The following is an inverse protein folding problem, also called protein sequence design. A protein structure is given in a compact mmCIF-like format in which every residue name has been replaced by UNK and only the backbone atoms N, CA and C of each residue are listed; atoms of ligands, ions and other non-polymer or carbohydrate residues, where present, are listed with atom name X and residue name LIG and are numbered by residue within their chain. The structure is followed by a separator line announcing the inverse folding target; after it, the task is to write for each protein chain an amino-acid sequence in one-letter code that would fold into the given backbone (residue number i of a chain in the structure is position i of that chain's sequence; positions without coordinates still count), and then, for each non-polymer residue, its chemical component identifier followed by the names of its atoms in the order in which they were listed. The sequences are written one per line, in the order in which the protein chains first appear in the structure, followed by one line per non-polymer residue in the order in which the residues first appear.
data_IF_654074293263
#
_entry.id   IF_654074293263
#
_cell.length_a   1.000
_cell.length_b   1.000
_cell.length_c   1.000
_cell.angle_alpha   90.00
_cell.angle_beta   90.00
_cell.angle_gamma   90.00
#
_symmetry.space_group_name_H-M   'P 1'
#
loop_
_entity.id
_entity.type
_entity.pdbx_description
1 polymer ?
#
# COMPACT_ATOMS: atom_id res chain seq x y z
N UNK A 1 41.85 -9.33 44.69
CA UNK A 1 41.03 -7.96 44.46
C UNK A 1 41.42 -7.30 42.61
N UNK A 2 40.23 -7.17 42.27
CA UNK A 2 40.55 -6.98 41.02
C UNK A 2 39.75 -5.79 40.22
N UNK A 3 40.41 -5.33 40.05
CA UNK A 3 40.34 -3.56 39.83
C UNK A 3 39.00 -3.33 38.87
N UNK A 4 38.23 -2.89 39.03
CA UNK A 4 37.31 -3.01 37.63
C UNK A 4 38.02 -1.18 36.87
N UNK A 5 38.22 -1.71 35.60
CA UNK A 5 38.75 -0.89 34.41
C UNK A 5 37.20 0.36 34.29
N UNK A 6 37.06 0.99 34.61
CA UNK A 6 36.61 2.56 34.45
C UNK A 6 36.98 2.33 32.89
N UNK A 7 35.89 2.24 31.90
CA UNK A 7 35.72 2.99 30.78
C UNK A 7 35.65 4.45 30.61
N UNK A 8 37.23 5.42 30.84
CA UNK A 8 36.90 6.51 30.91
C UNK A 8 35.99 7.58 28.84
N UNK A 9 35.97 6.71 28.36
CA UNK A 9 34.61 7.10 27.22
C UNK A 9 36.33 7.83 26.16
N UNK A 10 37.53 7.75 26.25
CA UNK A 10 37.84 8.34 25.94
C UNK A 10 38.52 7.79 24.03
N UNK A 11 37.97 8.71 23.11
CA UNK A 11 38.29 8.27 21.98
C UNK A 11 39.64 7.87 21.45
N UNK A 12 40.08 7.32 20.60
CA UNK A 12 41.28 6.59 20.70
C UNK A 12 42.15 7.38 20.31
N UNK A 13 43.80 7.14 20.70
CA UNK A 13 44.79 8.49 20.18
C UNK A 13 44.60 9.09 18.55
N UNK A 14 44.10 8.12 17.72
CA UNK A 14 44.30 8.17 16.49
C UNK A 14 42.81 9.35 16.21
N UNK A 15 41.92 9.31 16.75
CA UNK A 15 41.12 10.53 16.53
C UNK A 15 41.30 11.96 16.94
N UNK A 16 42.27 11.79 18.23
CA UNK A 16 42.57 13.66 18.51
C UNK A 16 43.59 13.80 18.18
N UNK A 17 44.66 13.20 16.84
CA UNK A 17 45.49 13.52 15.88
C UNK A 17 45.21 13.75 14.56
N UNK A 18 43.46 13.19 14.31
CA UNK A 18 43.48 13.91 12.77
C UNK A 18 42.87 15.28 12.48
N UNK A 19 43.67 15.34 11.67
CA UNK A 19 43.13 17.23 11.14
C UNK A 19 41.25 16.97 10.64
N UNK A 20 41.25 17.89 10.47
CA UNK A 20 39.58 17.82 9.99
C UNK A 20 39.21 17.56 8.64
N UNK A 21 40.42 17.74 7.74
CA UNK A 21 40.25 16.74 6.17
C UNK A 21 39.84 15.26 6.81
N UNK A 22 40.80 14.67 8.00
CA UNK A 22 41.26 13.03 8.17
C UNK A 22 39.94 13.14 8.75
N UNK A 23 39.22 13.88 9.61
CA UNK A 23 38.08 13.54 10.03
C UNK A 23 36.82 13.76 9.25
N UNK A 24 36.80 14.16 8.07
CA UNK A 24 35.73 14.60 6.85
C UNK A 24 35.74 13.31 6.13
N UNK A 25 37.12 12.87 6.05
CA UNK A 25 37.68 11.46 4.91
C UNK A 25 37.14 9.95 5.93
N UNK A 26 37.47 10.37 7.54
CA UNK A 26 36.88 9.11 8.19
C UNK A 26 35.12 8.95 8.11
N UNK A 27 34.46 9.75 7.98
CA UNK A 27 33.14 10.28 7.75
C UNK A 27 32.46 9.61 6.68
N UNK A 28 33.54 9.29 5.20
CA UNK A 28 33.14 8.76 4.25
C UNK A 28 32.34 7.18 4.18
N UNK A 29 31.25 7.04 4.02
CA UNK A 29 31.25 5.57 3.66
C UNK A 29 31.85 5.15 2.62
N UNK A 30 32.67 3.81 3.50
CA UNK A 30 33.92 2.58 2.98
C UNK A 30 33.17 1.58 2.00
N UNK A 31 33.80 1.59 1.23
CA UNK A 31 32.54 0.40 0.31
C UNK A 31 33.89 -0.77 0.23
N UNK A 32 32.71 -1.77 0.42
CA UNK A 32 33.61 -3.15 0.80
C UNK A 32 33.20 -4.54 -0.29
N UNK A 33 33.88 -5.21 -0.98
CA UNK A 33 33.52 -5.99 -1.77
C UNK A 33 33.32 -7.66 -0.95
N UNK A 34 31.89 -7.54 -0.82
CA UNK A 34 31.26 -8.69 0.11
C UNK A 34 30.93 -9.71 -0.91
N UNK A 35 31.23 -11.14 -0.34
CA UNK A 35 31.04 -12.23 -1.03
C UNK A 35 29.00 -12.12 -1.11
N UNK A 36 28.78 -12.75 -1.76
CA UNK A 36 27.31 -12.55 -2.14
C UNK A 36 26.41 -13.73 -1.41
N UNK A 37 27.27 -14.51 -0.97
CA UNK A 37 27.22 -15.71 -0.10
C UNK A 37 27.11 -15.85 2.16
N UNK A 38 27.29 -14.36 1.84
CA UNK A 38 27.58 -13.90 3.06
C UNK A 38 26.18 -12.83 3.50
N UNK A 39 25.67 -12.78 2.61
CA UNK A 39 24.80 -11.77 2.17
C UNK A 39 22.97 -12.19 1.99
N UNK A 40 22.44 -12.37 3.56
CA UNK A 40 21.12 -12.38 3.99
C UNK A 40 20.30 -11.65 3.39
N UNK A 41 18.67 -12.37 2.47
CA UNK A 41 18.15 -11.34 2.16
C UNK A 41 17.27 -11.10 3.78
N UNK A 42 16.50 -9.63 3.70
CA UNK A 42 16.03 -9.20 4.90
C UNK A 42 14.40 -10.11 5.27
N UNK A 43 14.82 -10.62 6.54
CA UNK A 43 13.45 -11.24 6.76
C UNK A 43 11.91 -10.61 6.45
N UNK A 44 10.87 -10.88 5.57
CA UNK A 44 9.60 -10.21 5.40
C UNK A 44 10.02 -8.93 4.85
N UNK A 45 10.63 -9.30 4.19
CA UNK A 45 10.90 -7.93 2.84
C UNK A 45 9.37 -7.60 2.01
N UNK A 46 8.75 -6.68 2.13
CA UNK A 46 7.41 -6.49 1.57
C UNK A 46 7.60 -6.31 -0.44
N UNK A 47 8.74 -5.98 -0.31
CA UNK A 47 8.82 -5.32 -1.69
C UNK A 47 8.96 -6.56 -2.64
N UNK A 48 8.44 -7.02 -3.26
CA UNK A 48 8.73 -8.13 -4.83
C UNK A 48 10.05 -7.82 -5.20
N UNK A 49 11.13 -8.62 -5.67
CA UNK A 49 12.20 -8.12 -6.71
C UNK A 49 11.63 -9.45 -7.66
N UNK A 50 11.01 -8.22 -9.00
CA UNK A 50 10.31 -8.59 -10.13
C UNK A 50 11.46 -9.10 -11.15
N UNK A 51 10.78 -10.09 -12.17
CA UNK A 51 11.83 -10.57 -13.45
C UNK A 51 11.01 -9.90 -14.40
N UNK A 52 10.99 -8.60 -14.53
CA UNK A 52 10.63 -8.09 -15.40
C UNK A 52 11.67 -7.87 -16.73
N UNK A 53 11.47 -6.87 -17.52
CA UNK A 53 12.61 -6.50 -18.62
C UNK A 53 13.76 -5.75 -18.18
N UNK A 54 12.90 -5.02 -17.10
CA UNK A 54 14.25 -3.71 -16.44
C UNK A 54 15.26 -4.47 -15.81
N UNK A 55 14.76 -6.11 -15.17
CA UNK A 55 15.46 -6.89 -14.62
C UNK A 55 16.63 -7.10 -15.49
N UNK A 56 16.13 -7.46 -16.54
CA UNK A 56 17.31 -8.36 -17.85
C UNK A 56 18.14 -7.16 -18.24
N UNK A 57 17.30 -5.56 -18.36
CA UNK A 57 18.75 -4.72 -18.92
C UNK A 57 19.24 -4.32 -17.78
N UNK A 58 18.87 -4.73 -16.15
CA UNK A 58 19.94 -4.62 -14.93
C UNK A 58 20.92 -5.59 -15.36
N UNK A 59 20.48 -6.36 -15.21
CA UNK A 59 21.95 -7.69 -15.72
C UNK A 59 22.80 -7.99 -16.46
N UNK A 60 22.49 -6.85 -17.61
CA UNK A 60 23.45 -6.67 -19.02
C UNK A 60 24.26 -5.57 -18.54
N UNK A 61 23.29 -4.86 -17.89
CA UNK A 61 24.35 -3.02 -17.41
C UNK A 61 25.44 -3.86 -16.19
N UNK A 62 24.86 -4.94 -15.28
CA UNK A 62 25.59 -5.11 -14.51
C UNK A 62 27.16 -5.89 -14.69
N UNK A 63 26.52 -6.76 -16.00
CA UNK A 63 27.80 -7.68 -16.84
C UNK A 63 28.71 -6.46 -17.03
N UNK A 64 28.38 -5.86 -18.15
CA UNK A 64 29.23 -4.37 -18.55
C UNK A 64 29.72 -3.59 -17.53
N UNK A 65 29.34 -3.14 -16.82
CA UNK A 65 30.16 -2.19 -15.87
C UNK A 65 30.07 -2.51 -14.58
N UNK A 66 29.80 -3.48 -13.85
CA UNK A 66 29.58 -4.09 -12.58
C UNK A 66 28.68 -3.08 -11.72
N UNK A 67 28.61 -2.97 -10.90
CA UNK A 67 27.88 -2.11 -9.77
C UNK A 67 28.02 -0.85 -9.49
N UNK A 68 27.64 0.10 -10.13
CA UNK A 68 28.13 1.55 -9.55
C UNK A 68 27.61 2.19 -8.80
N UNK A 69 26.05 2.25 -7.95
CA UNK A 69 25.97 2.30 -7.04
C UNK A 69 25.59 1.20 -5.65
N UNK A 70 26.61 1.16 -4.56
CA UNK A 70 26.81 -0.06 -3.66
C UNK A 70 25.35 -0.22 -2.80
N UNK A 71 25.35 -1.67 -2.50
CA UNK A 71 24.17 -1.98 -1.63
C UNK A 71 24.19 -1.38 -0.95
N UNK A 72 23.39 -1.42 -0.03
CA UNK A 72 23.70 -1.18 1.74
C UNK A 72 23.50 -2.35 2.38
N UNK A 73 24.60 -2.85 3.34
CA UNK A 73 24.33 -3.79 4.35
C UNK A 73 24.20 -3.53 5.89
N UNK A 74 23.66 -4.24 6.60
CA UNK A 74 23.75 -3.69 8.20
C UNK A 74 24.72 -5.48 8.45
N UNK A 75 25.32 -5.59 9.36
CA UNK A 75 26.39 -6.36 10.13
C UNK A 75 25.39 -6.94 11.18
N UNK A 76 24.99 -8.31 11.35
CA UNK A 76 24.22 -9.09 12.17
C UNK A 76 25.08 -9.58 13.23
N UNK A 77 25.04 -9.75 14.62
CA UNK A 77 25.11 -10.60 15.70
C UNK A 77 26.39 -11.72 15.32
N UNK A 78 25.95 -12.71 14.38
CA UNK A 78 26.87 -14.09 13.66
C UNK A 78 27.49 -13.36 12.78
N UNK A 79 27.89 -12.50 12.81
CA UNK A 79 29.01 -12.16 11.20
C UNK A 79 28.60 -12.00 10.35
N UNK A 80 27.37 -12.32 9.98
CA UNK A 80 26.89 -12.09 8.43
C UNK A 80 26.47 -10.79 8.22
N UNK A 81 26.04 -10.57 6.94
CA UNK A 81 24.91 -9.33 6.46
C UNK A 81 23.64 -9.84 6.36
N UNK A 82 22.89 -8.51 6.33
CA UNK A 82 21.49 -8.67 5.96
C UNK A 82 21.58 -7.32 5.23
N UNK A 83 20.94 -7.73 4.46
CA UNK A 83 20.84 -6.56 2.87
C UNK A 83 19.70 -5.33 3.26
N UNK A 84 19.83 -4.29 3.44
CA UNK A 84 18.67 -3.27 3.64
C UNK A 84 18.21 -2.53 2.29
N UNK A 85 19.38 -2.48 1.52
CA UNK A 85 18.64 -1.99 0.16
C UNK A 85 19.64 -2.56 -0.37
N UNK A 86 19.17 -2.13 -2.22
CA UNK A 86 19.51 -2.68 -3.35
C UNK A 86 19.60 -4.32 -3.58
N UNK A 87 18.11 -4.46 -3.10
CA UNK A 87 17.97 -6.23 -3.77
C UNK A 87 17.61 -6.82 -5.23
N UNK A 88 17.42 -5.83 -6.03
CA UNK A 88 17.09 -6.11 -7.64
C UNK A 88 19.03 -5.81 -7.52
N UNK A 89 19.87 -4.99 -7.39
CA UNK A 89 21.23 -5.40 -7.62
C UNK A 89 21.88 -6.49 -6.74
N UNK A 90 21.36 -7.09 -6.12
CA UNK A 90 21.74 -8.01 -5.36
C UNK A 90 21.63 -9.43 -6.39
N UNK A 91 19.93 -9.26 -6.91
CA UNK A 91 19.45 -10.43 -7.60
C UNK A 91 20.57 -10.09 -9.34
N UNK A 92 20.59 -9.05 -9.65
CA UNK A 92 21.13 -9.38 -10.94
C UNK A 92 22.58 -9.20 -10.75
N UNK A 93 23.34 -9.79 -9.88
CA UNK A 93 24.84 -10.00 -9.80
C UNK A 93 24.83 -11.23 -9.94
N UNK A 94 23.67 -11.98 -8.82
CA UNK A 94 23.42 -13.27 -9.08
C UNK A 94 23.27 -14.18 -10.06
N UNK A 95 22.35 -13.24 -11.04
CA UNK A 95 22.05 -13.68 -12.23
C UNK A 95 23.57 -13.79 -13.48
N UNK A 96 24.05 -12.49 -13.31
CA UNK A 96 25.08 -12.12 -14.31
C UNK A 96 26.60 -13.48 -13.30
N UNK A 97 26.35 -13.94 -12.52
CA UNK A 97 26.98 -14.72 -11.87
C UNK A 97 28.28 -14.48 -11.32
N UNK A 98 28.43 -12.86 -10.76
CA UNK A 98 29.40 -12.41 -9.87
C UNK A 98 29.59 -13.18 -8.50
N UNK A 99 30.74 -13.44 -8.09
CA UNK A 99 30.60 -14.15 -6.85
C UNK A 99 30.94 -12.76 -5.21
N UNK A 100 31.27 -11.67 -5.81
CA UNK A 100 30.95 -10.51 -4.77
C UNK A 100 29.96 -9.20 -5.30
N UNK A 101 29.77 -8.39 -4.24
CA UNK A 101 29.25 -6.96 -4.90
C UNK A 101 29.59 -5.98 -3.84
N UNK A 102 29.97 -5.04 -4.53
CA UNK A 102 29.97 -3.90 -3.81
C UNK A 102 28.76 -3.13 -3.02
N UNK A 103 29.28 -2.97 -1.58
CA UNK A 103 28.19 -2.49 -0.42
C UNK A 103 28.68 -1.76 0.35
N UNK A 104 28.02 -0.76 0.98
CA UNK A 104 28.27 0.07 2.19
C UNK A 104 28.06 -0.80 3.64
N UNK A 105 28.39 -0.91 4.43
CA UNK A 105 28.34 -1.55 5.50
C UNK A 105 27.47 -0.23 6.31
N UNK A 106 26.85 -0.53 7.07
CA UNK A 106 26.11 0.31 7.75
C UNK A 106 25.80 0.03 9.33
N UNK A 107 26.40 0.77 10.55
CA UNK A 107 26.39 0.05 11.79
C UNK A 107 24.63 0.84 12.14
N UNK A 108 23.96 -0.54 12.16
CA UNK A 108 22.12 -0.04 12.40
C UNK A 108 21.50 -0.86 13.48
N UNK A 109 20.45 -0.74 14.00
CA UNK A 109 19.94 -1.42 14.64
C UNK A 109 19.23 -2.30 13.81
N UNK A 110 18.05 -3.33 13.97
CA UNK A 110 17.17 -3.79 13.17
C UNK A 110 15.99 -2.98 12.98
N UNK A 111 15.57 -2.12 13.93
CA UNK A 111 14.41 -1.30 13.78
C UNK A 111 14.86 0.19 12.68
N UNK A 112 16.35 0.24 12.90
CA UNK A 112 16.59 1.51 11.72
C UNK A 112 16.86 0.89 10.29
N UNK A 113 17.24 -0.20 10.32
CA UNK A 113 17.43 -0.75 8.90
C UNK A 113 15.89 -0.74 8.57
N UNK A 114 14.82 -1.49 9.06
CA UNK A 114 13.66 -1.53 8.95
C UNK A 114 13.37 0.17 7.70
N UNK A 115 13.53 0.85 9.22
CA UNK A 115 13.17 2.44 8.69
C UNK A 115 13.71 2.60 7.56
N UNK A 116 14.89 2.43 7.12
CA UNK A 116 15.56 2.92 6.09
C UNK A 116 15.51 2.12 4.93
N UNK A 117 15.02 0.66 4.63
CA UNK A 117 14.33 -0.10 3.93
C UNK A 117 13.34 0.01 3.18
N UNK A 118 12.37 0.54 4.65
CA UNK A 118 10.93 1.38 3.93
C UNK A 118 10.97 2.32 3.21
N UNK A 119 11.62 3.57 3.65
CA UNK A 119 11.74 4.95 2.95
C UNK A 119 12.69 5.04 2.08
N UNK A 120 13.73 3.70 1.63
CA UNK A 120 14.29 3.76 -0.11
C UNK A 120 13.27 3.49 -0.76
N UNK A 121 12.55 2.42 -0.55
CA UNK A 121 11.39 1.62 -1.74
C UNK A 121 10.29 2.61 -2.13
N UNK A 122 9.53 3.59 -0.55
CA UNK A 122 8.75 4.52 -0.71
C UNK A 122 8.56 4.99 -1.77
N UNK A 123 9.98 5.70 -2.26
CA UNK A 123 10.45 6.67 -3.51
C UNK A 123 10.21 6.37 -4.91
N UNK A 124 9.81 4.74 -5.08
CA UNK A 124 9.87 3.92 -6.17
C UNK A 124 8.40 4.80 -7.20
N UNK A 125 8.31 4.73 -8.02
CA UNK A 125 7.10 5.21 -8.83
C UNK A 125 5.73 4.45 -8.60
N UNK A 126 6.00 3.24 -9.10
CA UNK A 126 4.94 2.03 -8.70
C UNK A 126 5.61 1.23 -7.88
N UNK A 127 4.27 1.13 -6.51
CA UNK A 127 4.50 0.30 -5.88
C UNK A 127 3.19 -0.56 -5.42
N UNK A 128 3.11 -1.66 -5.15
CA UNK A 128 1.51 -2.19 -5.17
C UNK A 128 0.98 -1.64 -4.02
N UNK A 129 -0.64 -1.97 -3.77
CA UNK A 129 -1.39 -1.51 -2.78
C UNK A 129 -0.69 -3.03 -1.53
N UNK A 130 -0.52 -3.80 -1.65
CA UNK A 130 0.22 -4.61 -0.60
C UNK A 130 1.54 -4.39 -0.12
N UNK A 131 2.44 -4.17 -0.92
CA UNK A 131 4.06 -3.31 -0.67
C UNK A 131 3.85 -2.35 0.33
N UNK A 132 2.96 -1.17 -0.27
CA UNK A 132 2.79 -0.12 0.80
C UNK A 132 2.08 -0.47 2.05
N UNK A 133 1.06 -1.55 2.38
CA UNK A 133 0.39 -1.97 3.32
C UNK A 133 1.38 -2.96 4.24
N UNK A 134 2.32 -3.59 4.06
CA UNK A 134 3.37 -3.99 4.90
C UNK A 134 4.10 -3.25 5.31
N UNK A 135 5.09 -2.54 4.42
CA UNK A 135 5.61 -1.31 4.69
C UNK A 135 5.79 -0.32 5.63
N UNK A 136 4.06 0.43 5.34
CA UNK A 136 3.91 0.95 6.57
C UNK A 136 3.47 0.10 7.57
N UNK A 137 3.01 -1.22 7.70
CA UNK A 137 2.56 -2.04 8.88
C UNK A 137 4.15 -2.03 9.48
N UNK A 138 5.22 -2.81 8.29
CA UNK A 138 6.97 -2.75 9.17
C UNK A 138 7.19 -1.32 9.64
N UNK A 139 7.42 -0.40 9.27
CA UNK A 139 7.90 0.49 9.84
C UNK A 139 6.97 1.26 11.25
N UNK A 140 5.89 0.92 11.17
CA UNK A 140 5.07 1.50 12.04
C UNK A 140 5.57 0.77 13.29
N UNK A 141 5.53 -0.60 13.43
CA UNK A 141 6.28 -1.28 14.22
C UNK A 141 7.45 -0.99 14.73
N UNK A 142 8.35 -0.94 13.77
CA UNK A 142 9.69 -0.34 14.17
C UNK A 142 9.33 0.51 14.84
N UNK A 143 8.91 1.55 14.92
CA UNK A 143 9.24 3.07 15.36
C UNK A 143 8.54 3.15 16.71
N UNK A 144 7.44 1.93 17.00
CA UNK A 144 6.73 2.24 18.28
C UNK A 144 7.49 1.26 19.03
N UNK A 145 8.33 0.29 18.47
CA UNK A 145 9.78 -0.19 19.59
C UNK A 145 10.82 0.47 19.90
N UNK A 146 11.38 1.56 19.03
CA UNK A 146 12.19 2.70 18.98
C UNK A 146 11.54 3.48 20.07
N UNK A 147 10.30 3.91 20.44
CA UNK A 147 10.02 4.87 21.34
C UNK A 147 9.64 4.36 22.54
N UNK A 148 9.31 2.98 21.91
CA UNK A 148 8.71 2.54 24.10
C UNK A 148 10.29 2.26 24.45
N UNK A 149 11.83 2.16 24.01
CA UNK A 149 13.05 2.29 24.66
C UNK A 149 13.20 3.43 25.06
N UNK A 150 12.96 4.38 24.52
CA UNK A 150 13.18 5.89 24.50
C UNK A 150 12.45 6.28 25.72
N UNK A 151 11.09 6.24 26.15
CA UNK A 151 10.45 6.37 26.54
C UNK A 151 9.48 5.60 27.85
N UNK A 152 10.17 5.89 28.96
CA UNK A 152 9.58 5.13 30.01
C UNK A 152 8.52 5.55 31.07
N UNK A 153 8.07 6.67 30.61
CA UNK A 153 7.04 7.55 31.22
C UNK A 153 6.23 8.01 30.25
N UNK A 154 5.36 8.06 29.30
CA UNK A 154 4.27 8.79 28.35
C UNK A 154 3.88 7.75 27.93
N UNK A 155 2.30 7.87 27.74
CA UNK A 155 1.25 7.26 27.53
C UNK A 155 0.93 6.67 25.98
N UNK A 156 0.16 6.55 25.35
CA UNK A 156 -0.13 5.61 24.27
C UNK A 156 0.20 6.05 22.90
N UNK A 157 1.64 5.72 22.87
CA UNK A 157 2.47 5.89 21.47
C UNK A 157 1.83 6.25 20.22
N UNK A 158 0.53 5.04 20.10
CA UNK A 158 -0.06 4.77 18.27
C UNK A 158 -0.27 5.72 17.58
N UNK A 159 -0.61 6.87 18.13
CA UNK A 159 -0.99 7.94 17.42
C UNK A 159 -0.17 9.25 16.85
N UNK A 160 0.72 9.16 17.89
CA UNK A 160 2.19 10.21 17.21
C UNK A 160 2.70 9.83 16.26
N UNK A 161 3.18 8.39 16.13
CA UNK A 161 4.01 7.48 15.16
C UNK A 161 3.44 8.13 13.81
N UNK A 162 1.93 7.88 13.66
CA UNK A 162 1.55 7.67 12.25
C UNK A 162 1.68 9.14 11.87
N UNK A 163 1.24 9.88 12.66
CA UNK A 163 1.77 11.05 12.20
C UNK A 163 2.76 11.97 11.66
N UNK A 164 3.73 11.21 12.53
CA UNK A 164 5.03 11.20 12.05
C UNK A 164 5.59 10.50 10.41
N UNK A 165 4.77 9.76 10.73
CA UNK A 165 4.70 9.03 9.23
C UNK A 165 4.16 9.85 8.56
N UNK A 166 3.62 10.45 8.52
CA UNK A 166 2.55 10.82 7.37
C UNK A 166 2.82 12.60 7.14
N UNK A 167 4.02 13.05 8.19
CA UNK A 167 4.63 13.91 7.61
C UNK A 167 5.94 13.74 6.52
N UNK A 168 6.38 13.20 6.89
CA UNK A 168 7.60 12.47 5.93
C UNK A 168 7.23 12.01 4.98
N UNK A 169 5.94 11.69 4.70
CA UNK A 169 5.86 10.78 3.73
C UNK A 169 4.67 11.62 2.74
N UNK A 170 3.95 10.54 1.34
CA UNK A 170 2.73 11.36 0.47
C UNK A 170 1.36 11.26 0.78
N UNK A 171 1.76 10.25 1.81
CA UNK A 171 0.05 9.83 2.60
C UNK A 171 -0.30 10.32 4.08
N UNK A 172 -1.42 10.84 3.74
CA UNK A 172 -1.74 11.36 5.07
C UNK A 172 -2.23 9.89 6.37
N UNK A 173 -2.21 10.48 7.35
CA UNK A 173 -2.40 9.27 8.41
C UNK A 173 -3.16 8.52 8.52
N UNK A 174 -4.50 8.89 7.64
CA UNK A 174 -5.79 8.16 7.36
C UNK A 174 -5.80 7.26 6.61
N UNK A 175 -4.85 7.82 5.46
CA UNK A 175 -4.51 6.87 4.30
C UNK A 175 -3.73 5.84 4.84
N UNK A 176 -2.44 5.95 5.37
CA UNK A 176 -1.59 4.82 6.34
C UNK A 176 -2.54 3.70 6.16
N UNK A 177 -2.83 4.57 7.73
CA UNK A 177 -4.20 3.25 8.27
C UNK A 177 -4.68 2.24 7.55
N UNK A 178 -5.40 2.83 6.32
CA UNK A 178 -6.19 2.55 5.65
C UNK A 178 -5.08 1.13 4.26
N UNK A 179 -3.92 1.53 4.68
CA UNK A 179 -2.93 0.58 3.64
C UNK A 179 -2.69 -0.57 5.19
N UNK A 180 -2.37 0.00 6.10
CA UNK A 180 -2.19 -0.99 6.59
C UNK A 180 -3.46 -2.05 7.55
N UNK A 181 -4.41 -1.52 6.75
CA UNK A 181 -5.52 -2.61 7.15
C UNK A 181 -6.06 -3.70 6.25
N UNK A 182 -5.26 -3.47 4.82
CA UNK A 182 -5.36 -4.46 4.18
C UNK A 182 -4.44 -5.86 4.00
N UNK A 183 -3.09 -4.99 5.39
CA UNK A 183 -2.86 -6.97 5.51
C UNK A 183 -3.38 -7.49 6.50
N UNK A 184 -4.81 -7.69 6.89
CA UNK A 184 -6.01 -7.79 7.41
C UNK A 184 -6.46 -9.01 5.82
N UNK A 185 -6.52 -8.84 4.75
CA UNK A 185 -7.10 -9.48 3.93
C UNK A 185 -6.18 -11.10 3.46
N UNK A 186 -7.22 -11.95 3.07
CA UNK A 186 -6.46 -13.30 3.08
C UNK A 186 -5.50 -12.91 1.48
N UNK A 187 -4.42 -13.95 1.39
CA UNK A 187 -3.97 -13.94 0.25
C UNK A 187 -4.57 -13.65 -1.07
N UNK A 188 -5.21 -14.26 -1.51
CA UNK A 188 -5.89 -14.25 -2.77
C UNK A 188 -7.00 -12.93 -2.69
N UNK A 189 -7.08 -12.14 -1.81
CA UNK A 189 -8.06 -10.95 -2.01
C UNK A 189 -7.06 -10.07 -2.06
N UNK A 190 -5.76 -10.13 -1.86
CA UNK A 190 -4.77 -9.09 -1.71
C UNK A 190 -4.02 -9.30 -2.73
N UNK A 191 -4.19 -10.13 -3.45
CA UNK A 191 -3.76 -10.36 -5.08
C UNK A 191 -4.77 -9.77 -5.69
N UNK A 192 -5.83 -9.67 -5.67
CA UNK A 192 -6.96 -9.81 -6.61
C UNK A 192 -7.08 -7.91 -6.56
N UNK A 193 -6.37 -7.54 -5.61
CA UNK A 193 -5.99 -5.83 -5.23
C UNK A 193 -4.82 -5.50 -5.80
N UNK A 194 -3.81 -6.30 -6.24
CA UNK A 194 -2.66 -5.83 -6.68
C UNK A 194 -2.93 -5.60 -7.75
N UNK A 195 -3.55 -6.51 -8.31
CA UNK A 195 -3.90 -6.94 -9.98
C UNK A 195 -4.84 -5.65 -10.25
N UNK A 196 -5.22 -5.00 -9.52
CA UNK A 196 -6.52 -3.87 -9.77
C UNK A 196 -7.71 -4.23 -9.95
N UNK A 197 -8.11 -5.54 -9.88
CA UNK A 197 -9.48 -6.34 -10.29
C UNK A 197 -10.46 -5.95 -8.79
N UNK A 198 -9.77 -5.67 -7.63
CA UNK A 198 -10.90 -5.11 -6.70
C UNK A 198 -10.46 -3.54 -6.08
N UNK A 199 -10.76 -2.40 -6.37
CA UNK A 199 -10.31 -0.84 -5.93
C UNK A 199 -9.90 -1.18 -4.68
N UNK A 200 -9.59 -0.04 -4.13
CA UNK A 200 -8.81 0.09 -3.14
C UNK A 200 -9.82 0.69 -1.64
N UNK A 201 -10.30 0.78 -2.27
CA UNK A 201 -11.78 1.47 -1.18
C UNK A 201 -12.56 0.35 -0.72
N UNK A 202 -13.15 -0.53 -1.09
CA UNK A 202 -13.68 -1.88 -0.88
C UNK A 202 -12.61 -3.26 -0.48
N UNK A 203 -11.76 -3.16 -1.13
CA UNK A 203 -10.93 -4.05 -0.30
C UNK A 203 -10.35 -3.79 1.10
N UNK A 204 -10.36 -1.71 1.87
CA UNK A 204 -10.66 -1.94 3.08
C UNK A 204 -11.85 -2.37 3.83
N UNK A 205 -12.94 -2.04 2.96
CA UNK A 205 -13.92 -2.36 3.96
C UNK A 205 -13.93 -4.34 4.10
N UNK A 206 -13.19 -4.98 3.12
CA UNK A 206 -13.40 -6.61 3.14
C UNK A 206 -12.40 -6.91 4.34
N UNK A 207 -11.40 -6.07 4.60
CA UNK A 207 -10.38 -6.26 5.45
C UNK A 207 -10.94 -6.24 7.40
N UNK A 208 -12.24 -6.01 7.15
CA UNK A 208 -13.20 -5.48 8.14
C UNK A 208 -13.59 -7.22 8.31
N UNK A 209 -14.03 -8.10 8.06
CA UNK A 209 -14.42 -9.57 7.56
C UNK A 209 -13.63 -10.42 7.83
N UNK A 210 -14.31 -11.43 8.89
CA UNK A 210 -13.80 -12.68 9.07
C UNK A 210 -13.13 -13.47 8.20
N UNK A 211 -12.25 -13.79 8.54
CA UNK A 211 -11.40 -15.14 7.53
C UNK A 211 -11.51 -15.75 6.56
N UNK A 212 -12.80 -16.61 7.48
CA UNK A 212 -13.56 -17.61 6.95
C UNK A 212 -14.46 -16.93 6.23
N UNK A 213 -15.02 -15.73 6.43
CA UNK A 213 -16.04 -14.51 5.68
C UNK A 213 -15.30 -14.29 4.20
N UNK A 214 -14.33 -13.99 4.21
CA UNK A 214 -13.24 -13.41 3.16
C UNK A 214 -12.93 -14.59 2.35
N UNK A 215 -13.24 -15.40 2.68
CA UNK A 215 -12.51 -17.24 2.34
C UNK A 215 -14.06 -17.36 0.64
N UNK A 216 -15.63 -17.07 1.68
CA UNK A 216 -16.60 -17.82 0.96
C UNK A 216 -16.76 -16.56 0.31
N UNK A 217 -16.53 -14.66 0.47
CA UNK A 217 -16.38 -13.86 -0.47
C UNK A 217 -15.75 -14.58 -1.38
N UNK A 218 -14.23 -14.55 -1.18
CA UNK A 218 -13.67 -15.07 -2.62
C UNK A 218 -14.14 -16.22 -3.38
N UNK A 219 -15.04 -17.04 -3.13
CA UNK A 219 -15.54 -17.83 -3.79
C UNK A 219 -16.82 -17.68 -4.69
N UNK A 220 -17.59 -16.65 -3.91
CA UNK A 220 -18.49 -16.05 -4.50
C UNK A 220 -18.24 -14.91 -5.57
N UNK A 221 -16.96 -14.37 -5.14
CA UNK A 221 -16.45 -13.88 -6.45
C UNK A 221 -15.76 -14.37 -7.94
N UNK A 222 -15.16 -15.98 -7.70
CA UNK A 222 -14.76 -16.48 -8.29
C UNK A 222 -16.24 -17.48 -8.93
N UNK A 223 -16.70 -17.53 -8.52
CA UNK A 223 -18.43 -18.08 -9.08
C UNK A 223 -18.91 -16.99 -10.46
N UNK A 224 -18.96 -15.92 -9.65
CA UNK A 224 -19.99 -15.03 -9.85
C UNK A 224 -19.26 -13.73 -11.59
N UNK A 225 -18.01 -14.56 -11.33
CA UNK A 225 -16.72 -13.79 -12.21
C UNK A 225 -16.87 -11.62 -12.00
N UNK A 226 -17.30 -11.22 -10.71
CA UNK A 226 -17.68 -10.56 -10.50
C UNK A 226 -16.94 -9.90 -9.17
N UNK A 227 -16.59 -8.21 -8.72
CA UNK A 227 -16.03 -7.84 -7.95
C UNK A 227 -16.72 -7.34 -6.96
N UNK A 228 -17.21 -7.47 -5.71
CA UNK A 228 -17.68 -6.08 -4.99
C UNK A 228 -17.63 -4.82 -5.44
N UNK A 229 -18.83 -3.85 -5.06
CA UNK A 229 -18.68 -2.54 -5.46
C UNK A 229 -18.51 -2.02 -3.87
N UNK A 230 -18.31 -0.72 -3.47
CA UNK A 230 -17.93 -0.32 -2.29
C UNK A 230 -19.24 -0.38 -1.21
N UNK A 231 -20.88 -0.11 -2.25
CA UNK A 231 -21.90 -0.27 -1.59
C UNK A 231 -21.75 -1.63 -0.98
N UNK A 232 -21.89 -2.71 -1.87
CA UNK A 232 -22.00 -4.07 -1.28
C UNK A 232 -20.73 -4.84 0.00
N UNK A 233 -19.49 -4.17 -0.44
CA UNK A 233 -18.40 -4.09 1.19
C UNK A 233 -18.79 -3.65 2.23
N UNK A 234 -19.33 -2.16 2.21
CA UNK A 234 -19.38 -1.87 3.31
C UNK A 234 -21.07 -2.63 4.04
N UNK A 235 -22.29 -3.14 3.32
CA UNK A 235 -22.90 -3.74 3.57
C UNK A 235 -22.53 -5.18 4.28
N UNK A 236 -21.95 -5.81 3.60
CA UNK A 236 -21.09 -7.07 4.28
C UNK A 236 -20.63 -6.90 5.33
N UNK A 237 -19.76 -5.38 5.45
CA UNK A 237 -19.28 -5.40 7.07
C UNK A 237 -20.07 -5.18 7.91
N UNK A 238 -21.14 -4.69 7.68
CA UNK A 238 -22.32 -4.43 8.39
C UNK A 238 -23.23 -5.45 9.26
N UNK A 239 -22.88 -6.71 8.03
CA UNK A 239 -23.66 -7.90 8.68
C UNK A 239 -22.50 -8.67 8.81
N UNK A 240 -21.53 -8.95 8.65
CA UNK A 240 -20.18 -9.25 9.46
C UNK A 240 -20.27 -8.93 11.15
N UNK A 241 -20.11 -7.48 11.17
CA UNK A 241 -20.17 -6.85 12.32
C UNK A 241 -21.32 -7.33 13.47
N UNK A 242 -22.63 -7.81 13.35
CA UNK A 242 -23.75 -8.24 13.58
C UNK A 242 -23.84 -9.83 13.74
N UNK A 243 -22.75 -10.38 13.20
CA UNK A 243 -22.68 -11.75 13.08
C UNK A 243 -23.51 -12.52 12.16
N UNK A 244 -24.13 -12.04 11.40
CA UNK A 244 -25.16 -12.04 9.95
C UNK A 244 -24.78 -12.76 8.88
N UNK A 245 -23.39 -12.66 8.75
CA UNK A 245 -22.77 -12.60 7.36
C UNK A 245 -22.64 -13.36 7.16
N UNK A 246 -23.57 -14.57 6.21
CA UNK A 246 -23.80 -16.21 5.60
C UNK A 246 -23.53 -15.88 4.19
N UNK A 247 -22.93 -17.67 3.51
CA UNK A 247 -22.58 -17.52 2.43
C UNK A 247 -23.72 -17.26 1.49
N UNK A 248 -24.70 -16.81 1.80
CA UNK A 248 -26.33 -16.87 1.61
C UNK A 248 -26.57 -15.68 1.00
N UNK A 249 -26.33 -14.88 2.53
CA UNK A 249 -26.34 -13.49 2.47
C UNK A 249 -25.17 -12.81 1.11
N UNK A 250 -24.10 -13.32 1.50
CA UNK A 250 -22.73 -12.64 0.90
C UNK A 250 -23.20 -12.95 -0.66
N UNK A 251 -24.06 -14.08 -1.45
CA UNK A 251 -24.89 -14.49 -2.15
C UNK A 251 -25.65 -13.36 -2.87
N UNK A 252 -26.24 -13.22 -2.38
CA UNK A 252 -27.81 -12.03 -2.38
C UNK A 252 -26.96 -10.62 -2.40
N UNK A 253 -26.22 -10.63 -1.81
CA UNK A 253 -24.93 -8.90 -1.94
C UNK A 253 -24.64 -8.59 -2.92
N UNK A 254 -23.88 -9.84 -3.56
CA UNK A 254 -23.09 -9.98 -4.79
C UNK A 254 -24.16 -9.88 -5.84
N UNK A 255 -25.32 -10.32 -5.76
CA UNK A 255 -26.37 -10.11 -6.84
C UNK A 255 -26.96 -9.05 -6.96
N UNK A 256 -26.91 -7.60 -5.79
CA UNK A 256 -27.59 -6.92 -6.23
C UNK A 256 -27.02 -5.91 -7.29
N UNK A 257 -28.22 -5.44 -8.31
CA UNK A 257 -27.24 -4.07 -9.06
C UNK A 257 -26.65 -3.22 -8.85
N UNK A 258 -25.64 -3.53 -9.68
CA UNK A 258 -24.35 -2.07 -8.97
C UNK A 258 -24.83 -1.14 -9.36
N UNK A 259 -25.30 -0.13 -8.47
CA UNK A 259 -25.24 1.15 -8.49
C UNK A 259 -24.53 2.20 -10.19
N UNK A 260 -23.82 1.87 -10.59
CA UNK A 260 -22.83 2.39 -11.82
C UNK A 260 -24.13 1.65 -12.95
N UNK A 261 -24.66 0.34 -13.00
CA UNK A 261 -25.21 -0.42 -13.87
C UNK A 261 -26.53 0.02 -14.05
N UNK A 262 -27.35 0.85 -13.06
CA UNK A 262 -28.30 1.63 -13.44
C UNK A 262 -28.32 2.37 -14.84
N UNK A 263 -28.66 2.68 -15.80
CA UNK A 263 -29.40 3.55 -16.86
C UNK A 263 -29.35 4.48 -15.97
N UNK A 264 -28.56 5.70 -15.45
CA UNK A 264 -28.73 7.42 -15.13
C UNK A 264 -28.72 8.14 -16.78
N UNK A 265 -29.88 8.59 -16.47
CA UNK A 265 -30.03 9.59 -18.05
C UNK A 265 -29.63 11.20 -17.06
N UNK A 266 -28.82 11.46 -17.80
CA UNK A 266 -28.58 12.69 -16.68
C UNK A 266 -29.04 14.12 -18.29
N UNK A 267 -29.95 15.34 -17.72
CA UNK A 267 -30.23 16.26 -18.50
C UNK A 267 -29.20 17.63 -17.89
N UNK A 268 -28.90 18.72 -18.77
CA UNK A 268 -28.35 19.56 -18.62
C UNK A 268 -28.87 20.51 -17.85
N UNK A 269 -28.62 20.98 -16.73
CA UNK A 269 -29.79 22.25 -16.08
C UNK A 269 -30.41 22.95 -16.69
N UNK A 270 -29.38 23.47 -17.40
CA UNK A 270 -29.55 24.61 -18.64
C UNK A 270 -30.78 24.58 -19.63
N UNK A 271 -31.14 23.41 -20.13
CA UNK A 271 -31.78 22.77 -20.90
C UNK A 271 -33.26 22.51 -20.64
N UNK A 272 -33.36 21.80 -19.31
CA UNK A 272 -34.03 21.57 -18.67
C UNK A 272 -34.88 23.09 -17.95
N UNK A 273 -34.16 23.78 -17.68
CA UNK A 273 -34.80 25.01 -16.64
C UNK A 273 -35.95 26.16 -17.77
N UNK A 274 -35.81 25.93 -18.83
CA UNK A 274 -36.40 26.45 -20.41
C UNK A 274 -37.88 26.02 -19.80
N UNK A 275 -38.49 24.61 -20.02
CA UNK A 275 -39.34 24.04 -19.47
C UNK A 275 -39.72 23.83 -18.62
N UNK A 276 -39.25 23.76 -17.53
CA UNK A 276 -39.96 24.13 -15.75
C UNK A 276 -39.85 25.74 -15.53
N UNK A 277 -41.57 26.06 -14.51
CA UNK A 277 -41.76 27.05 -14.71
C UNK A 277 -41.07 27.17 -12.97
N UNK A 278 -40.73 28.39 -12.96
CA UNK A 278 -39.71 29.21 -11.59
C UNK A 278 -40.56 29.07 -10.78
N UNK A 279 -41.82 28.46 -10.44
CA UNK A 279 -42.18 28.21 -9.11
C UNK A 279 -42.03 26.84 -8.78
N UNK A 280 -41.37 25.86 -9.82
CA UNK A 280 -41.54 24.45 -9.34
C UNK A 280 -39.96 24.56 -8.51
N UNK A 281 -40.00 24.30 -7.08
CA UNK A 281 -38.51 23.94 -6.41
C UNK A 281 -37.61 23.28 -7.31
N UNK A 282 -36.37 23.06 -6.77
CA UNK A 282 -35.36 22.06 -7.08
C UNK A 282 -35.87 20.82 -6.92
N UNK A 283 -35.76 20.49 -5.58
CA UNK A 283 -36.35 19.17 -4.98
C UNK A 283 -37.68 18.26 -5.77
N UNK A 284 -38.47 19.05 -6.50
CA UNK A 284 -39.61 18.50 -6.99
C UNK A 284 -39.46 18.73 -8.67
N UNK A 285 -38.02 19.07 -8.95
CA UNK A 285 -37.86 18.90 -10.77
C UNK A 285 -37.67 17.93 -11.09
N UNK A 286 -37.75 16.79 -10.37
CA UNK A 286 -37.71 15.41 -11.28
C UNK A 286 -39.08 15.02 -11.56
N UNK A 287 -40.08 14.94 -10.20
CA UNK A 287 -41.23 14.78 -10.38
C UNK A 287 -42.40 15.65 -11.41
N UNK A 288 -41.61 16.62 -11.54
CA UNK A 288 -42.12 17.77 -11.98
C UNK A 288 -42.21 16.95 -13.89
N UNK A 289 -40.69 16.64 -14.30
CA UNK A 289 -40.54 16.00 -15.47
C UNK A 289 -41.53 14.92 -15.96
N UNK A 290 -41.00 13.84 -14.83
CA UNK A 290 -42.36 12.75 -14.84
C UNK A 290 -43.30 12.92 -15.26
N UNK A 291 -43.89 13.69 -14.74
CA UNK A 291 -45.53 14.17 -14.58
C UNK A 291 -45.70 14.96 -16.50
N UNK A 292 -44.63 15.52 -16.38
CA UNK A 292 -44.85 15.70 -18.35
C UNK A 292 -44.90 14.85 -19.28
N UNK A 293 -43.88 14.05 -18.81
CA UNK A 293 -43.78 12.88 -20.22
C UNK A 293 -44.46 12.09 -20.28
N UNK A 294 -45.05 11.61 -18.94
CA UNK A 294 -46.78 10.88 -18.67
C UNK A 294 -47.39 11.88 -19.41
N UNK A 295 -47.74 13.10 -19.20
CA UNK A 295 -48.89 13.65 -20.46
C UNK A 295 -48.27 13.15 -21.62
N UNK A 296 -47.43 13.35 -21.87
CA UNK A 296 -46.91 13.85 -23.55
C UNK A 296 -46.88 11.97 -24.13
N UNK A 297 -46.61 11.11 -23.07
CA UNK A 297 -47.07 10.08 -23.68
C UNK A 297 -48.19 9.50 -23.80
N UNK A 298 -49.50 9.63 -23.29
CA UNK A 298 -50.96 10.11 -23.68
C UNK A 298 -51.33 10.74 -24.40
N UNK A 299 -50.69 11.86 -24.73
CA UNK A 299 -50.82 12.71 -26.05
C UNK A 299 -50.42 11.94 -27.41
N UNK A 300 -49.85 11.18 -27.14
CA UNK A 300 -48.98 10.48 -28.15
C UNK A 300 -49.86 9.80 -28.22
N UNK A 301 -50.62 8.57 -27.89
CA UNK A 301 -51.52 7.69 -27.90
C UNK A 301 -52.80 8.21 -28.46
N UNK A 302 -53.14 8.64 -27.46
CA UNK A 302 -54.15 9.75 -28.52
C UNK A 302 -54.30 10.06 -29.97
N UNK A 303 -53.27 10.44 -29.89
CA UNK A 303 -53.00 11.08 -31.79
C UNK A 303 -52.62 9.27 -32.67
N UNK A 304 -51.96 8.99 -31.79
CA UNK A 304 -51.97 7.45 -32.87
C UNK A 304 -53.51 6.83 -32.75
N UNK A 305 -54.31 6.89 -32.02
CA UNK A 305 -55.88 6.35 -32.11
C UNK A 305 -56.55 7.02 -33.37
N UNK A 306 -56.63 8.61 -32.86
CA UNK A 306 -57.10 9.41 -34.01
C UNK A 306 -56.16 8.52 -35.67
N UNK A 307 -55.07 8.49 -35.48
CA UNK A 307 -54.89 8.88 -37.00
C UNK A 307 -55.02 7.20 -37.86
N UNK A 308 -55.62 6.43 -36.44
CA UNK A 308 -55.89 4.94 -37.30
C UNK A 308 -57.80 4.90 -37.98
N UNK A 309 -58.82 5.73 -36.78
CA UNK A 309 -59.62 5.76 -37.29
C UNK A 309 -59.91 6.69 -38.67
N UNK A 310 -58.80 7.12 -39.22
CA UNK A 310 -58.64 7.82 -40.44
C UNK A 310 -58.60 6.93 -41.74
#
# INVERSE_FOLDING_TARGET
MSGKRIDLGLTGYDELFMDDKGRAEAKLPRIYDIPLSEIDDFPDHPFQVRMDEDMDQLVESVKERGIITPITLRQKEDGRYELVSGHRRKKACELAGFATIKAEIRELTRDEAIILMVESNLQRSVILPSEKAFSYKMRLEAMNRQGQRRDLTCGPVGHKSRDVLAENGNDSARQISRYIRLTELIPSILEMVDEGRIAFRPAVEISYLLKDEQEELYEAMSFADATPSLAQAIKMKEFSKNGKLTPEVIESIMGEEKPNQREKFSFRADRLRKFIPASVPYSKTEDYVLKALEHYQRYQERMRERSQER
#
